data_IF_170596022946
#
_entry.id   IF_170596022946
#
_cell.length_a   1.000
_cell.length_b   1.000
_cell.length_c   1.000
_cell.angle_alpha   90.00
_cell.angle_beta   90.00
_cell.angle_gamma   90.00
#
_symmetry.space_group_name_H-M   'P 1'
#
loop_
_entity.id
_entity.type
_entity.pdbx_description
1 polymer ?
#
# COMPACT_ATOMS: atom_id res chain seq x y z
N UNK A 1 29.99 21.37 43.90
CA UNK A 1 29.15 21.34 42.51
C UNK A 1 28.73 19.99 42.07
N UNK A 2 27.25 19.91 41.93
CA UNK A 2 26.37 18.66 41.55
C UNK A 2 26.22 19.12 40.10
N UNK A 3 27.04 17.24 40.05
CA UNK A 3 26.73 17.21 38.52
C UNK A 3 25.05 16.64 38.52
N UNK A 4 24.31 17.55 37.58
CA UNK A 4 22.97 16.95 37.30
C UNK A 4 23.19 15.78 36.45
N UNK A 5 22.82 14.57 36.77
CA UNK A 5 22.74 13.55 35.94
C UNK A 5 21.43 13.32 35.48
N UNK A 6 21.60 13.79 33.96
CA UNK A 6 20.28 13.39 32.83
C UNK A 6 19.73 12.74 33.37
N UNK A 7 18.15 12.07 33.94
CA UNK A 7 17.62 11.02 33.99
C UNK A 7 17.37 10.50 32.50
N UNK A 8 17.74 8.89 32.44
CA UNK A 8 17.28 8.54 31.37
C UNK A 8 16.07 8.55 31.82
N UNK A 9 15.17 8.30 29.98
CA UNK A 9 13.69 7.61 30.13
C UNK A 9 13.08 6.38 30.62
N UNK A 10 12.66 6.01 31.66
CA UNK A 10 12.19 5.23 32.01
C UNK A 10 11.55 3.79 30.82
N UNK A 11 11.28 4.32 30.13
CA UNK A 11 10.42 3.59 28.86
C UNK A 11 11.72 3.32 27.61
N UNK A 12 11.73 1.89 27.34
CA UNK A 12 12.45 1.56 26.24
C UNK A 12 12.34 2.61 25.05
N UNK A 13 11.20 2.11 24.63
CA UNK A 13 10.40 3.10 23.45
C UNK A 13 10.88 4.83 23.47
N UNK A 14 10.93 5.37 24.25
CA UNK A 14 11.38 6.93 24.90
C UNK A 14 13.15 6.69 24.49
N UNK A 15 13.76 5.68 25.30
CA UNK A 15 15.14 5.41 24.95
C UNK A 15 15.30 5.58 23.45
N UNK A 16 14.86 4.43 23.16
CA UNK A 16 15.17 4.18 21.34
C UNK A 16 14.68 5.52 20.58
N UNK A 17 13.66 5.72 20.94
CA UNK A 17 13.43 7.50 19.77
C UNK A 17 14.28 8.42 20.29
N UNK A 18 14.92 8.76 21.40
CA UNK A 18 15.79 9.96 22.12
C UNK A 18 17.78 8.88 21.24
N UNK A 19 17.79 7.73 21.21
CA UNK A 19 18.96 7.28 20.61
C UNK A 19 19.00 7.61 19.03
N UNK A 20 17.73 7.37 18.58
CA UNK A 20 17.65 7.59 17.25
C UNK A 20 17.43 9.00 16.85
N UNK A 21 16.74 9.71 17.70
CA UNK A 21 16.74 10.99 17.57
C UNK A 21 18.25 11.67 17.56
N UNK A 22 18.94 11.69 18.55
CA UNK A 22 20.71 11.74 18.40
C UNK A 22 21.77 11.43 17.37
N UNK A 23 21.19 10.13 16.72
CA UNK A 23 21.62 9.73 15.74
C UNK A 23 21.63 10.26 14.27
N UNK A 24 20.15 10.80 14.37
CA UNK A 24 19.95 10.98 13.32
C UNK A 24 20.49 13.01 13.03
N UNK A 25 20.42 13.64 14.05
CA UNK A 25 21.29 14.50 14.03
C UNK A 25 22.55 15.01 14.28
N UNK A 26 23.50 13.81 14.31
CA UNK A 26 24.85 13.97 14.16
C UNK A 26 25.55 13.47 12.67
N UNK A 27 24.55 12.71 12.10
CA UNK A 27 25.50 12.36 10.67
C UNK A 27 24.47 13.45 9.49
N UNK A 28 25.45 14.59 9.67
CA UNK A 28 25.36 15.55 8.03
C UNK A 28 25.10 15.05 6.70
N UNK A 29 25.41 13.92 6.34
CA UNK A 29 25.36 13.20 5.35
C UNK A 29 23.96 12.11 5.49
N UNK A 30 23.49 11.77 5.90
CA UNK A 30 22.01 11.47 6.42
C UNK A 30 20.82 12.55 6.46
N UNK A 31 21.16 13.49 6.25
CA UNK A 31 20.03 14.75 5.94
C UNK A 31 19.91 15.13 4.78
N UNK A 32 20.84 15.09 3.23
CA UNK A 32 20.74 14.78 2.26
C UNK A 32 20.32 13.63 1.44
N UNK A 33 20.12 12.54 2.24
CA UNK A 33 19.24 11.52 1.75
C UNK A 33 18.03 10.85 3.01
N UNK A 34 17.42 12.11 3.25
CA UNK A 34 15.56 11.79 3.56
C UNK A 34 15.38 11.89 2.62
N UNK A 35 15.44 10.60 1.78
CA UNK A 35 14.02 10.92 0.48
C UNK A 35 12.74 11.05 1.19
N UNK A 36 12.18 12.23 0.18
CA UNK A 36 11.29 12.82 0.68
C UNK A 36 10.37 12.12 0.89
N UNK A 37 9.58 11.87 2.03
CA UNK A 37 8.97 10.94 2.02
C UNK A 37 7.75 10.91 1.54
N UNK A 38 7.04 12.21 0.71
CA UNK A 38 6.29 12.26 -0.44
C UNK A 38 6.36 11.72 -1.36
N UNK A 39 7.95 11.52 -1.53
CA UNK A 39 8.06 11.22 -2.90
C UNK A 39 8.56 9.16 -2.95
N UNK A 40 8.43 8.86 -1.72
CA UNK A 40 8.75 7.91 -1.14
C UNK A 40 7.32 6.91 -1.66
N UNK A 41 6.04 7.70 -0.92
CA UNK A 41 4.44 7.21 -0.79
C UNK A 41 3.88 7.82 -2.37
N UNK A 42 4.88 8.61 -3.46
CA UNK A 42 4.26 8.90 -5.02
C UNK A 42 4.91 6.96 -5.20
N UNK A 43 6.13 6.93 -5.37
CA UNK A 43 6.49 5.72 -5.64
C UNK A 43 6.11 4.63 -5.46
N UNK A 44 5.56 4.22 -4.07
CA UNK A 44 4.90 3.07 -3.79
C UNK A 44 3.38 3.06 -4.24
N UNK A 45 3.22 4.16 -4.02
CA UNK A 45 1.64 4.60 -4.80
C UNK A 45 1.72 4.04 -6.59
N UNK A 46 2.96 4.45 -7.23
CA UNK A 46 2.74 4.10 -8.34
C UNK A 46 3.16 2.83 -8.96
N UNK A 47 4.25 2.41 -7.84
CA UNK A 47 4.53 1.05 -7.74
C UNK A 47 3.01 -0.25 -7.86
N UNK A 48 2.73 0.39 -7.00
CA UNK A 48 1.24 -0.26 -6.48
C UNK A 48 0.31 -0.76 -7.64
N UNK A 49 0.08 0.77 -8.41
CA UNK A 49 -0.87 1.07 -9.73
C UNK A 49 -0.47 -0.63 -10.84
N UNK A 50 1.09 0.01 -10.81
CA UNK A 50 1.83 -0.79 -11.95
C UNK A 50 1.75 -2.52 -11.51
N UNK A 51 1.72 -2.83 -10.37
CA UNK A 51 1.72 -4.27 -10.25
C UNK A 51 0.46 -4.85 -10.30
N UNK A 52 -0.67 -3.53 -9.72
CA UNK A 52 -2.01 -4.45 -9.99
C UNK A 52 -2.83 -4.41 -11.66
N UNK A 53 -1.89 -3.29 -12.12
CA UNK A 53 -2.07 -3.37 -13.94
C UNK A 53 -1.53 -4.88 -14.27
N UNK A 54 -0.32 -5.22 -14.30
CA UNK A 54 0.61 -6.31 -14.67
C UNK A 54 -0.24 -7.50 -14.09
N UNK A 55 -0.90 -7.19 -12.74
CA UNK A 55 -2.06 -8.79 -12.34
C UNK A 55 -3.09 -9.11 -13.20
N UNK A 56 -4.13 -7.78 -13.59
CA UNK A 56 -5.20 -7.47 -13.94
C UNK A 56 -4.60 -7.99 -15.49
N UNK A 57 -3.48 -7.56 -16.05
CA UNK A 57 -3.41 -8.43 -17.71
C UNK A 57 -2.90 -9.68 -17.42
N UNK A 58 -2.38 -10.52 -16.26
CA UNK A 58 -2.20 -11.85 -16.38
C UNK A 58 -3.24 -12.61 -16.19
N UNK A 59 -4.17 -12.55 -15.03
CA UNK A 59 -5.39 -12.82 -15.30
C UNK A 59 -6.01 -12.76 -16.30
N UNK A 60 -6.23 -11.85 -16.98
CA UNK A 60 -6.67 -11.75 -18.43
C UNK A 60 -6.17 -12.85 -19.13
N UNK A 61 -4.56 -12.65 -19.23
CA UNK A 61 -4.23 -13.85 -20.24
C UNK A 61 -5.01 -15.59 -19.75
N UNK A 62 -4.92 -15.62 -18.27
CA UNK A 62 -4.71 -16.78 -17.98
C UNK A 62 -6.36 -17.32 -18.24
N UNK A 63 -7.17 -16.21 -18.11
CA UNK A 63 -8.50 -16.40 -17.85
C UNK A 63 -9.16 -16.83 -19.18
N UNK A 64 -7.98 -16.12 -20.71
CA UNK A 64 -8.54 -16.14 -21.92
C UNK A 64 -7.71 -17.87 -22.16
N UNK A 65 -6.77 -18.15 -21.94
CA UNK A 65 -6.36 -19.87 -22.21
C UNK A 65 -7.12 -20.65 -21.62
N UNK A 66 -7.70 -20.11 -20.33
CA UNK A 66 -8.39 -21.24 -19.54
C UNK A 66 -10.23 -21.80 -20.43
N UNK A 67 -10.08 -20.79 -21.45
CA UNK A 67 -11.60 -20.50 -21.60
C UNK A 67 -10.77 -21.30 -23.13
N UNK A 68 -10.23 -20.83 -23.69
CA UNK A 68 -9.92 -21.76 -25.07
C UNK A 68 -9.63 -23.25 -25.24
N UNK A 69 -9.70 -24.15 -23.94
CA UNK A 69 -9.07 -25.40 -23.56
C UNK A 69 -10.15 -26.15 -23.16
N UNK A 70 -11.47 -25.36 -22.31
CA UNK A 70 -12.33 -26.23 -21.95
C UNK A 70 -13.82 -25.82 -22.20
N UNK A 71 -14.35 -27.14 -22.41
CA UNK A 71 -15.82 -27.33 -22.83
C UNK A 71 -16.82 -27.10 -21.99
N UNK A 72 -16.57 -27.55 -20.64
CA UNK A 72 -17.59 -27.05 -19.56
C UNK A 72 -16.62 -27.10 -18.42
N UNK A 73 -16.79 -25.54 -18.01
CA UNK A 73 -16.30 -25.17 -16.60
C UNK A 73 -17.60 -25.01 -15.92
N UNK A 74 -17.09 -25.27 -14.40
CA UNK A 74 -18.95 -25.30 -13.63
C UNK A 74 -19.02 -23.92 -13.86
N UNK A 75 -20.55 -23.31 -14.28
CA UNK A 75 -21.01 -21.62 -14.03
C UNK A 75 -20.77 -21.40 -12.42
N UNK A 76 -20.23 -22.40 -11.41
CA UNK A 76 -19.92 -21.75 -10.79
C UNK A 76 -19.08 -20.98 -10.19
N UNK A 77 -18.20 -21.67 -10.68
CA UNK A 77 -16.33 -20.96 -11.02
C UNK A 77 -16.35 -20.14 -11.24
N UNK A 78 -17.23 -19.31 -12.49
CA UNK A 78 -17.12 -18.37 -13.08
C UNK A 78 -17.99 -16.89 -12.61
N UNK A 79 -18.80 -17.56 -11.59
CA UNK A 79 -20.22 -16.67 -11.34
C UNK A 79 -19.06 -15.81 -9.15
N UNK A 80 -18.25 -16.78 -9.03
CA UNK A 80 -17.55 -16.49 -8.17
C UNK A 80 -16.25 -15.60 -8.43
N UNK A 81 -15.57 -16.28 -9.75
CA UNK A 81 -14.83 -15.15 -9.65
C UNK A 81 -15.25 -13.66 -10.12
N UNK A 82 -16.22 -13.62 -11.14
CA UNK A 82 -16.76 -12.29 -11.31
C UNK A 82 -17.04 -11.49 -10.23
N UNK A 83 -18.39 -12.10 -9.09
CA UNK A 83 -18.14 -11.81 -7.77
C UNK A 83 -16.81 -11.23 -7.10
N UNK A 84 -15.59 -11.95 -7.32
CA UNK A 84 -14.20 -11.27 -6.66
C UNK A 84 -14.14 -10.06 -7.36
N UNK A 85 -14.15 -10.11 -8.98
CA UNK A 85 -13.73 -8.46 -9.97
C UNK A 85 -14.75 -7.90 -9.38
N UNK A 86 -15.76 -8.14 -9.50
CA UNK A 86 -16.95 -6.84 -9.34
C UNK A 86 -16.62 -6.13 -7.50
N UNK A 87 -16.22 -6.98 -6.35
CA UNK A 87 -15.80 -6.45 -5.64
C UNK A 87 -14.43 -5.18 -5.65
N UNK A 88 -13.62 -6.14 -6.53
CA UNK A 88 -12.30 -5.16 -6.82
C UNK A 88 -12.75 -3.92 -7.25
N UNK A 89 -13.78 -3.98 -8.49
CA UNK A 89 -14.36 -2.60 -8.90
C UNK A 89 -14.75 -1.93 -8.13
N UNK A 90 -15.12 -1.85 -7.28
CA UNK A 90 -16.38 -1.35 -5.92
C UNK A 90 -15.15 -0.27 -5.27
N UNK A 91 -14.51 -1.26 -4.55
CA UNK A 91 -12.79 -0.83 -4.05
C UNK A 91 -12.72 0.73 -4.68
N UNK A 92 -12.21 0.22 -6.03
CA UNK A 92 -11.59 1.52 -6.88
C UNK A 92 -12.17 2.40 -7.44
N UNK A 93 -13.53 2.56 -7.78
CA UNK A 93 -14.64 2.77 -8.21
C UNK A 93 -14.78 3.92 -6.87
N UNK A 94 -15.14 3.01 -5.57
CA UNK A 94 -15.32 4.23 -4.65
C UNK A 94 -13.95 5.09 -4.02
N UNK A 95 -12.95 4.67 -4.10
CA UNK A 95 -11.47 5.41 -3.99
C UNK A 95 -11.77 6.80 -5.12
N UNK A 96 -11.79 6.57 -6.23
CA UNK A 96 -11.86 7.26 -7.31
C UNK A 96 -13.25 8.27 -7.19
N UNK A 97 -14.05 7.72 -6.81
CA UNK A 97 -15.33 8.85 -6.64
C UNK A 97 -14.86 10.03 -5.06
N UNK A 98 -14.38 9.54 -4.13
CA UNK A 98 -13.70 9.90 -2.68
C UNK A 98 -12.96 10.82 -2.48
N UNK A 99 -11.93 10.62 -3.27
CA UNK A 99 -10.63 10.65 -3.16
C UNK A 99 -10.24 12.09 -3.54
N UNK A 100 -11.17 12.94 -4.52
CA UNK A 100 -11.18 14.75 -4.84
C UNK A 100 -11.86 15.25 -3.55
N UNK A 101 -12.59 14.55 -3.00
CA UNK A 101 -13.01 15.18 -1.54
C UNK A 101 -12.23 15.55 -0.41
N UNK A 102 -11.08 14.50 0.05
CA UNK A 102 -10.45 13.81 1.03
C UNK A 102 -9.09 15.28 0.82
N UNK A 103 -8.62 15.32 2.00
CA UNK A 103 -7.73 16.26 2.35
C UNK A 103 -6.47 15.58 2.19
N UNK A 104 -5.31 16.44 1.34
CA UNK A 104 -4.28 15.44 1.25
C UNK A 104 -3.75 14.93 -0.56
N UNK A 105 -2.53 14.52 -0.80
CA UNK A 105 -2.32 14.20 -2.07
C UNK A 105 -2.82 12.93 -2.37
N UNK A 106 -2.82 12.25 -3.46
CA UNK A 106 -3.30 11.13 -3.97
C UNK A 106 -3.02 9.98 -3.05
N UNK A 107 -1.33 9.97 -3.22
CA UNK A 107 -0.70 8.94 -2.48
C UNK A 107 -0.91 8.68 -1.11
N UNK A 108 -1.28 10.27 -0.50
CA UNK A 108 -1.39 10.03 0.74
C UNK A 108 -2.62 9.35 1.57
N UNK A 109 -4.04 10.14 0.45
CA UNK A 109 -5.59 9.42 0.77
C UNK A 109 -5.12 8.02 0.36
N UNK A 110 -4.39 7.36 -0.79
CA UNK A 110 -4.23 6.09 -1.12
C UNK A 110 -3.50 5.40 0.20
N UNK A 111 -2.55 5.92 0.81
CA UNK A 111 -1.74 4.99 1.89
C UNK A 111 -2.98 4.79 3.09
N UNK A 112 -3.78 6.08 3.31
CA UNK A 112 -4.66 5.65 4.41
C UNK A 112 -6.26 5.19 4.29
N UNK A 113 -6.50 5.08 2.90
CA UNK A 113 -7.71 4.44 2.58
C UNK A 113 -7.72 3.28 2.41
N UNK A 114 -6.09 2.57 2.01
CA UNK A 114 -5.69 1.02 2.37
C UNK A 114 -5.44 1.00 3.59
N UNK A 115 -5.56 1.45 4.85
CA UNK A 115 -5.10 0.91 6.11
C UNK A 115 -6.64 0.51 6.55
N UNK A 116 -7.92 1.35 6.22
CA UNK A 116 -8.82 1.28 6.43
C UNK A 116 -9.83 -0.19 5.05
N UNK A 117 -9.62 -0.21 4.28
CA UNK A 117 -10.09 -0.82 3.35
C UNK A 117 -7.94 -1.42 2.42
N UNK A 118 -7.53 -2.93 3.18
CA UNK A 118 -6.80 -3.50 2.89
C UNK A 118 -6.63 -4.15 1.69
N UNK A 119 -7.50 -4.51 1.23
CA UNK A 119 -8.25 -5.17 -0.56
C UNK A 119 -8.20 -3.90 -1.82
N UNK A 120 -7.99 -2.04 -1.09
CA UNK A 120 -7.79 -1.29 -2.35
C UNK A 120 -6.60 -1.37 -3.04
N UNK A 121 -6.43 -1.77 -4.54
CA UNK A 121 -5.94 -2.09 -5.68
C UNK A 121 -5.27 -3.45 -4.91
N UNK A 122 -5.98 -4.54 -4.59
CA UNK A 122 -5.27 -5.88 -4.31
C UNK A 122 -6.57 -6.58 -5.60
N UNK A 123 -5.35 -7.13 -6.89
CA UNK A 123 -6.18 -7.95 -7.61
C UNK A 123 -6.58 -9.67 -6.93
N UNK A 124 -7.69 -9.99 -7.37
CA UNK A 124 -8.59 -11.36 -7.53
C UNK A 124 -7.48 -12.42 -7.68
N UNK A 125 -7.52 -13.08 -6.66
CA UNK A 125 -6.17 -14.35 -7.38
C UNK A 125 -7.28 -15.71 -8.54
N UNK A 126 -7.15 -15.97 -9.55
CA UNK A 126 -7.50 -16.86 -10.77
C UNK A 126 -6.92 -18.33 -9.94
N UNK A 127 -7.85 -18.91 -8.87
CA UNK A 127 -6.83 -20.06 -8.51
C UNK A 127 -7.95 -21.51 -9.23
#
# INVERSE_FOLDING_TARGET
SFRMMNPLPRSVSKRIMINLRGYLEETPRLREDVRNPQQELEAAYVAQICLTWEALNWNYKNFKKLMAGKEDAEFGYYAHVAQQFQQFQVLLQQFIEIEPYEHGRRPEIYARTRISSSKLLQVPELR
#
